data_IF_188698834109
#
_entry.id   IF_188698834109
#
_cell.length_a   1.000
_cell.length_b   1.000
_cell.length_c   1.000
_cell.angle_alpha   90.00
_cell.angle_beta   90.00
_cell.angle_gamma   90.00
#
_symmetry.space_group_name_H-M   'P 1'
#
loop_
_entity.id
_entity.type
_entity.pdbx_description
1 polymer ?
#
# COMPACT_ATOMS: atom_id res chain seq x y z
N UNK A 1 22.15 -17.71 50.61
CA UNK A 1 22.01 -17.07 49.39
C UNK A 1 20.99 -17.81 48.26
N UNK A 2 19.92 -17.86 48.53
CA UNK A 2 18.86 -17.63 47.46
C UNK A 2 18.33 -17.15 46.31
N UNK A 3 19.19 -17.16 45.58
CA UNK A 3 18.82 -16.35 44.25
C UNK A 3 17.54 -16.61 43.44
N UNK A 4 17.21 -16.20 43.49
CA UNK A 4 15.50 -15.88 42.73
C UNK A 4 15.85 -15.54 41.71
N UNK A 5 15.45 -16.38 40.68
CA UNK A 5 15.68 -15.97 39.28
C UNK A 5 14.69 -15.76 38.84
N UNK A 6 14.08 -14.17 38.51
CA UNK A 6 12.56 -13.69 37.76
C UNK A 6 12.78 -14.06 36.71
N UNK A 7 12.67 -15.01 36.29
CA UNK A 7 11.89 -15.63 34.92
C UNK A 7 11.07 -14.53 34.42
N UNK A 8 11.31 -13.09 33.70
CA UNK A 8 10.47 -12.44 33.20
C UNK A 8 9.58 -13.18 31.85
N UNK A 9 8.15 -13.84 31.93
CA UNK A 9 7.62 -14.28 30.94
C UNK A 9 7.40 -12.63 30.61
N UNK A 10 7.84 -12.14 29.27
CA UNK A 10 7.43 -11.39 28.52
C UNK A 10 6.23 -12.30 27.69
N UNK A 11 5.25 -12.07 28.14
CA UNK A 11 3.68 -12.60 27.53
C UNK A 11 4.09 -12.25 26.03
N UNK A 12 4.00 -12.54 24.92
CA UNK A 12 3.90 -12.11 23.60
C UNK A 12 2.49 -11.69 23.12
N UNK A 13 2.62 -10.59 22.13
CA UNK A 13 1.52 -10.10 22.37
C UNK A 13 0.65 -10.41 21.12
N UNK A 14 -0.94 -10.53 21.57
CA UNK A 14 -1.79 -11.32 20.77
C UNK A 14 -1.23 -11.21 19.22
N UNK A 15 -1.43 -12.23 18.33
CA UNK A 15 -1.34 -12.39 16.91
C UNK A 15 -2.39 -11.24 16.24
N UNK A 16 -1.56 -10.73 15.15
CA UNK A 16 -2.63 -9.93 14.12
C UNK A 16 -3.00 -10.66 12.71
N UNK A 17 -3.58 -10.66 12.76
CA UNK A 17 -4.39 -11.35 11.30
C UNK A 17 -4.52 -10.28 10.28
N UNK A 18 -3.93 -10.17 9.14
CA UNK A 18 -3.94 -9.30 7.84
C UNK A 18 -4.24 -9.56 6.42
N UNK A 19 -5.75 -9.30 5.84
CA UNK A 19 -6.35 -9.78 5.16
C UNK A 19 -6.02 -8.23 4.23
N UNK A 20 -5.58 -8.94 2.73
CA UNK A 20 -5.38 -7.58 2.00
C UNK A 20 -3.35 -7.19 2.18
N UNK A 21 -3.01 -7.95 3.35
CA UNK A 21 -1.52 -7.35 3.03
C UNK A 21 -0.23 -6.96 2.15
N UNK A 22 -1.01 -7.16 0.70
CA UNK A 22 0.05 -7.09 -0.27
C UNK A 22 -0.28 -5.60 -0.74
N UNK A 23 -1.37 -4.87 -0.53
CA UNK A 23 -1.76 -3.42 -0.65
C UNK A 23 -1.00 -2.45 0.26
N UNK A 24 -0.90 -1.02 0.03
CA UNK A 24 -0.07 -0.07 -0.08
C UNK A 24 0.29 -0.06 1.25
N UNK A 25 -1.68 -0.05 2.09
CA UNK A 25 -1.09 0.30 3.53
C UNK A 25 -0.51 -0.83 4.24
N UNK A 26 -1.15 -2.34 4.01
CA UNK A 26 -0.87 -3.55 4.35
C UNK A 26 0.30 -4.47 4.81
N UNK A 27 1.28 -3.87 3.68
CA UNK A 27 2.95 -4.01 3.68
C UNK A 27 3.34 -3.67 4.78
N UNK A 28 2.91 -1.72 4.94
CA UNK A 28 3.72 -1.28 5.69
C UNK A 28 3.47 -1.87 7.17
N UNK A 29 1.67 -1.93 7.35
CA UNK A 29 1.55 -2.30 8.77
C UNK A 29 1.79 -3.58 9.39
N UNK A 30 1.90 -4.33 8.48
CA UNK A 30 2.95 -5.72 8.59
C UNK A 30 4.32 -5.35 9.51
N UNK A 31 4.94 -4.65 8.86
CA UNK A 31 6.22 -4.01 9.23
C UNK A 31 6.68 -3.76 10.25
N UNK A 32 5.73 -2.65 10.66
CA UNK A 32 5.78 -1.69 11.98
C UNK A 32 5.28 -2.71 12.74
N UNK A 33 3.59 -3.70 12.83
CA UNK A 33 3.62 -4.07 13.90
C UNK A 33 4.47 -5.04 13.98
N UNK A 34 5.30 -5.72 13.01
CA UNK A 34 6.36 -6.84 13.64
C UNK A 34 7.56 -5.78 14.32
N UNK A 35 7.88 -4.97 14.01
CA UNK A 35 8.63 -3.99 14.67
C UNK A 35 8.53 -3.94 15.38
N UNK A 36 7.08 -3.97 15.93
CA UNK A 36 6.79 -3.80 17.49
C UNK A 36 6.84 -4.68 18.29
N UNK A 37 7.07 -6.01 17.54
CA UNK A 37 6.83 -7.74 18.67
C UNK A 37 5.69 -8.14 18.14
N UNK A 38 4.58 -7.60 17.60
CA UNK A 38 3.17 -8.04 17.19
C UNK A 38 3.62 -9.55 16.28
N UNK A 39 3.42 -10.87 16.70
CA UNK A 39 3.21 -11.77 15.88
C UNK A 39 2.12 -11.23 14.32
N UNK A 40 2.87 -11.36 13.28
CA UNK A 40 1.86 -10.74 11.89
C UNK A 40 1.47 -12.08 11.40
N UNK A 41 0.31 -12.19 11.05
CA UNK A 41 -0.05 -13.26 9.73
C UNK A 41 -0.60 -12.16 8.49
N UNK A 42 0.24 -12.09 7.52
CA UNK A 42 0.07 -11.24 6.10
C UNK A 42 -0.60 -12.14 5.56
N UNK A 43 -2.09 -12.28 5.05
CA UNK A 43 -3.04 -12.89 4.20
C UNK A 43 -3.32 -11.71 2.31
N UNK A 44 -3.14 -12.59 1.49
CA UNK A 44 -3.64 -12.15 0.49
C UNK A 44 -4.14 -12.73 -0.62
N UNK A 45 -5.05 -12.11 -1.71
CA UNK A 45 -5.63 -12.86 -3.06
C UNK A 45 -4.48 -13.50 -3.68
N UNK A 46 -3.04 -12.83 -3.56
CA UNK A 46 -2.02 -13.33 -4.98
C UNK A 46 -1.42 -14.88 -4.41
N UNK A 47 -1.43 -15.70 -5.09
CA UNK A 47 -0.87 -16.90 -4.33
C UNK A 47 0.26 -17.04 -3.92
N UNK A 48 1.38 -15.97 -4.07
CA UNK A 48 2.36 -15.53 -3.19
C UNK A 48 2.73 -14.49 -2.92
N UNK A 49 2.68 -13.85 -1.66
CA UNK A 49 3.30 -12.42 -0.78
C UNK A 49 4.93 -12.18 -1.67
N UNK A 50 4.89 -11.21 -1.40
CA UNK A 50 6.06 -10.41 -2.17
C UNK A 50 6.82 -10.94 -0.96
N UNK A 51 8.33 -11.39 -1.62
CA UNK A 51 9.55 -11.56 -0.77
C UNK A 51 10.04 -10.49 0.29
N UNK A 52 9.99 -9.56 -0.03
CA UNK A 52 10.19 -8.18 0.91
C UNK A 52 9.31 -7.68 1.75
N UNK A 53 8.08 -8.67 1.78
CA UNK A 53 6.90 -8.12 2.77
C UNK A 53 7.53 -9.56 3.77
N UNK A 54 7.45 -10.74 3.66
CA UNK A 54 8.57 -11.51 4.46
C UNK A 54 9.41 -11.36 5.17
N UNK A 55 10.42 -10.63 4.15
CA UNK A 55 12.13 -10.04 5.17
C UNK A 55 11.54 -8.80 6.10
N UNK A 56 10.30 -8.05 5.93
CA UNK A 56 10.47 -6.97 6.39
C UNK A 56 9.71 -7.76 8.11
N UNK A 57 9.05 -8.64 7.79
CA UNK A 57 8.28 -8.68 9.17
C UNK A 57 9.48 -10.05 9.51
N UNK A 58 10.62 -10.44 9.28
CA UNK A 58 11.07 -11.54 9.88
C UNK A 58 10.51 -12.97 10.36
N UNK A 59 11.43 -12.98 11.64
CA UNK A 59 10.31 -14.61 12.05
C UNK A 59 9.08 -14.17 12.74
N UNK A 60 8.97 -13.09 12.99
CA UNK A 60 7.77 -12.47 13.70
C UNK A 60 6.46 -12.79 12.71
N UNK A 61 6.73 -12.55 11.25
CA UNK A 61 6.01 -12.70 10.35
C UNK A 61 5.77 -14.61 9.56
N UNK A 62 4.48 -14.45 8.92
CA UNK A 62 3.53 -15.78 8.18
C UNK A 62 3.11 -15.26 6.98
N UNK A 63 3.61 -15.39 6.00
CA UNK A 63 2.73 -14.89 4.68
C UNK A 63 1.98 -16.37 4.49
N UNK A 64 0.48 -15.79 3.97
CA UNK A 64 -0.26 -16.93 3.52
C UNK A 64 -1.34 -16.62 1.88
N UNK A 65 -0.69 -17.19 0.93
CA UNK A 65 -0.92 -16.40 -0.63
C UNK A 65 -2.37 -17.39 -0.75
N UNK A 66 -2.84 -16.76 -2.01
CA UNK A 66 -4.46 -17.75 -2.24
C UNK A 66 -5.51 -17.24 -1.35
N UNK A 67 -5.68 -15.94 -0.89
CA UNK A 67 -6.90 -16.03 -0.13
C UNK A 67 -7.59 -14.79 -0.98
N UNK A 68 -8.63 -15.46 -1.10
CA UNK A 68 -9.34 -14.31 -1.53
C UNK A 68 -10.96 -13.99 -0.71
N UNK A 69 -11.00 -12.68 -0.15
CA UNK A 69 -12.06 -12.15 0.60
C UNK A 69 -13.51 -12.74 0.48
N UNK A 70 -13.86 -13.22 -1.32
CA UNK A 70 -15.18 -13.50 -2.07
C UNK A 70 -15.42 -15.07 -1.81
N UNK A 71 -14.10 -15.66 -1.22
CA UNK A 71 -14.01 -17.58 -1.30
C UNK A 71 -14.06 -17.51 0.44
N UNK A 72 -15.26 -17.88 0.74
CA UNK A 72 -15.50 -18.18 2.22
C UNK A 72 -14.71 -19.47 2.58
N UNK A 73 -14.22 -20.49 2.04
CA UNK A 73 -13.28 -21.34 2.46
C UNK A 73 -12.33 -21.28 2.35
N UNK A 74 -11.41 -20.49 1.41
CA UNK A 74 -10.25 -20.02 1.64
C UNK A 74 -9.78 -19.19 3.20
N UNK A 75 -10.66 -18.32 3.23
CA UNK A 75 -10.92 -17.81 4.70
C UNK A 75 -11.32 -18.62 5.86
N UNK A 76 -12.35 -19.69 5.81
CA UNK A 76 -12.30 -20.36 7.13
C UNK A 76 -11.40 -21.26 6.88
N UNK A 77 -10.42 -21.78 6.23
CA UNK A 77 -9.09 -22.40 6.72
C UNK A 77 -8.09 -21.41 7.23
N UNK A 78 -7.59 -19.69 6.72
CA UNK A 78 -6.95 -18.97 6.81
C UNK A 78 -7.29 -18.81 8.38
N UNK A 79 -8.31 -18.90 8.67
CA UNK A 79 -8.96 -18.41 10.29
C UNK A 79 -8.69 -19.74 11.12
N UNK A 80 -8.89 -21.11 10.55
CA UNK A 80 -8.71 -21.74 11.68
C UNK A 80 -7.54 -22.44 12.11
N UNK A 81 -6.54 -22.07 10.73
CA UNK A 81 -4.81 -22.22 11.15
C UNK A 81 -4.48 -21.28 12.41
N UNK A 82 -4.86 -20.25 11.98
CA UNK A 82 -3.96 -18.95 12.30
C UNK A 82 -4.62 -17.95 13.07
N UNK A 83 -5.88 -17.93 13.26
CA UNK A 83 -6.68 -17.62 14.55
C UNK A 83 -7.15 -18.04 15.44
N UNK A 84 -7.30 -16.76 16.42
CA UNK A 84 -8.12 -17.74 17.73
C UNK A 84 -8.93 -16.42 18.11
N UNK A 85 -9.36 -16.46 19.49
CA UNK A 85 -10.18 -15.89 20.62
C UNK A 85 -9.49 -14.33 20.62
N UNK A 86 -8.18 -14.48 20.48
CA UNK A 86 -7.28 -13.31 21.10
C UNK A 86 -6.60 -12.71 19.68
N UNK A 87 -7.20 -13.37 18.97
CA UNK A 87 -6.63 -12.54 17.33
C UNK A 87 -6.97 -11.28 17.37
N UNK A 88 -6.44 -10.03 16.90
CA UNK A 88 -6.68 -9.30 16.10
C UNK A 88 -6.83 -9.11 14.67
N UNK A 89 -7.98 -8.35 14.06
CA UNK A 89 -8.07 -8.49 12.25
C UNK A 89 -8.00 -7.58 12.14
N UNK A 90 -7.33 -7.17 10.66
CA UNK A 90 -7.34 -5.98 10.26
C UNK A 90 -8.23 -6.60 8.74
N UNK A 91 -9.25 -5.76 8.43
CA UNK A 91 -9.80 -6.42 6.94
C UNK A 91 -9.13 -4.89 6.30
N UNK A 92 -7.96 -4.93 4.98
CA UNK A 92 -7.26 -3.86 4.95
C UNK A 92 -7.97 -4.53 3.08
N UNK A 93 -8.47 -5.29 2.67
CA UNK A 93 -9.23 -5.74 1.58
C UNK A 93 -10.35 -4.95 0.55
N UNK A 94 -9.77 -3.82 -0.22
CA UNK A 94 -10.74 -3.38 -0.68
C UNK A 94 -10.21 -2.49 -2.27
N UNK A 95 -10.71 -2.35 -3.34
CA UNK A 95 -10.37 -1.88 -4.28
C UNK A 95 -10.60 -0.51 -4.32
N UNK A 96 -9.93 0.85 -4.93
CA UNK A 96 -9.73 2.16 -4.69
C UNK A 96 -10.85 2.94 -5.25
N UNK A 97 -10.91 3.89 -4.91
CA UNK A 97 -12.48 4.62 -5.94
C UNK A 97 -12.17 4.72 -6.82
N UNK A 98 -11.49 4.69 -7.81
CA UNK A 98 -11.67 4.84 -9.32
C UNK A 98 -11.93 3.52 -9.91
N UNK A 99 -11.26 2.59 -9.25
CA UNK A 99 -11.60 1.02 -9.38
C UNK A 99 -12.86 0.52 -8.64
N UNK A 100 -13.82 1.04 -8.35
CA UNK A 100 -14.91 1.19 -7.95
C UNK A 100 -15.70 1.55 -8.90
N UNK A 101 -15.45 2.62 -9.03
CA UNK A 101 -15.89 3.49 -10.27
C UNK A 101 -15.84 2.99 -11.86
N UNK A 102 -15.24 2.12 -12.23
CA UNK A 102 -15.09 1.36 -12.95
C UNK A 102 -15.71 -0.11 -13.11
N UNK A 103 -16.06 -0.74 -11.94
CA UNK A 103 -16.16 -1.84 -11.88
C UNK A 103 -16.95 -2.26 -10.22
N UNK A 104 -18.25 -1.21 -10.00
CA UNK A 104 -18.96 -1.03 -8.97
C UNK A 104 -19.40 -2.51 -8.42
N UNK A 105 -20.08 -3.75 -9.09
CA UNK A 105 -20.34 -4.92 -8.63
C UNK A 105 -19.03 -5.70 -7.97
N UNK A 106 -18.18 -5.66 -8.63
CA UNK A 106 -16.86 -6.16 -8.46
C UNK A 106 -16.64 -5.53 -6.80
N UNK A 107 -16.52 -4.38 -6.90
CA UNK A 107 -16.01 -3.58 -5.91
C UNK A 107 -16.61 -4.03 -4.83
N UNK A 108 -18.37 -4.24 -4.91
CA UNK A 108 -19.25 -4.23 -3.74
C UNK A 108 -19.22 -5.85 -3.34
N UNK A 109 -18.72 -6.84 -3.95
CA UNK A 109 -18.59 -7.89 -3.85
C UNK A 109 -17.06 -8.11 -2.83
N UNK A 110 -16.07 -7.43 -3.57
CA UNK A 110 -14.79 -7.56 -2.61
C UNK A 110 -15.18 -6.76 -1.02
N UNK A 111 -15.24 -5.72 -1.09
CA UNK A 111 -15.60 -4.83 0.26
C UNK A 111 -16.66 -5.13 0.74
N UNK A 112 -18.22 -5.18 0.30
CA UNK A 112 -19.19 -5.45 1.44
C UNK A 112 -19.15 -7.21 1.86
N UNK A 113 -19.19 -7.83 0.42
CA UNK A 113 -19.09 -9.19 0.73
C UNK A 113 -17.92 -9.83 1.11
N UNK A 114 -16.89 -9.03 0.54
CA UNK A 114 -15.58 -9.96 1.59
C UNK A 114 -15.59 -9.34 3.17
N UNK A 115 -16.25 -8.27 3.55
CA UNK A 115 -16.14 -7.60 5.37
C UNK A 115 -17.39 -9.00 5.52
N UNK A 116 -18.72 -9.17 5.16
CA UNK A 116 -19.38 -10.15 5.54
C UNK A 116 -18.41 -11.36 5.52
N UNK A 117 -18.01 -11.85 5.16
CA UNK A 117 -17.07 -13.10 4.90
C UNK A 117 -16.05 -13.16 5.79
N UNK A 118 -15.03 -12.16 6.32
CA UNK A 118 -14.58 -12.12 7.35
C UNK A 118 -14.97 -12.28 8.97
N UNK A 119 -16.05 -11.15 8.93
CA UNK A 119 -16.87 -11.56 9.88
C UNK A 119 -17.38 -12.81 10.66
N UNK A 120 -17.96 -13.38 9.59
CA UNK A 120 -18.22 -14.74 9.72
C UNK A 120 -17.06 -15.66 10.02
N UNK A 121 -16.35 -15.57 9.38
CA UNK A 121 -14.87 -16.51 9.73
C UNK A 121 -14.13 -15.98 11.34
N UNK A 122 -14.30 -14.51 11.58
CA UNK A 122 -14.09 -14.25 12.74
C UNK A 122 -14.97 -14.87 14.33
N UNK A 123 -16.52 -14.99 13.81
CA UNK A 123 -17.38 -15.60 14.75
C UNK A 123 -17.03 -16.64 14.62
N UNK A 124 -16.57 -17.68 13.86
CA UNK A 124 -16.53 -19.11 13.84
C UNK A 124 -15.69 -19.48 14.65
N UNK A 125 -14.05 -18.62 14.89
CA UNK A 125 -13.10 -18.79 15.84
C UNK A 125 -13.05 -17.96 17.25
N UNK A 126 -14.04 -17.21 17.50
CA UNK A 126 -14.09 -16.78 18.75
C UNK A 126 -13.58 -15.38 18.51
N UNK A 127 -12.75 -14.89 17.35
CA UNK A 127 -12.04 -13.34 17.26
C UNK A 127 -13.17 -12.22 17.06
N UNK A 128 -12.54 -11.53 18.32
CA UNK A 128 -13.53 -10.37 18.68
C UNK A 128 -13.13 -9.11 18.02
N UNK A 129 -11.41 -8.53 18.31
CA UNK A 129 -11.14 -7.42 17.51
C UNK A 129 -10.89 -7.73 16.62
N UNK A 130 -11.94 -6.71 15.55
CA UNK A 130 -11.52 -6.35 14.03
C UNK A 130 -11.46 -4.73 13.60
N UNK A 131 -10.15 -4.57 12.95
CA UNK A 131 -9.72 -3.01 12.75
C UNK A 131 -9.95 -3.39 11.31
N UNK A 132 -10.64 -2.07 10.81
CA UNK A 132 -10.93 -1.07 9.50
C UNK A 132 -10.67 0.06 9.04
N UNK A 133 -10.00 0.16 7.52
CA UNK A 133 -9.37 0.99 7.15
C UNK A 133 -11.14 1.75 6.40
N UNK A 134 -11.76 2.63 6.95
CA UNK A 134 -12.42 3.78 6.51
C UNK A 134 -11.82 4.92 6.08
N UNK A 135 -12.71 5.77 4.91
CA UNK A 135 -11.77 6.78 4.47
C UNK A 135 -12.45 8.27 4.08
N UNK A 136 -11.72 9.12 3.87
CA UNK A 136 -12.12 10.60 3.69
C UNK A 136 -13.63 10.31 2.47
N UNK A 137 -13.94 9.29 1.58
CA UNK A 137 -14.59 9.42 0.42
C UNK A 137 -15.96 8.64 1.38
N UNK A 138 -16.38 8.26 2.87
CA UNK A 138 -17.51 8.19 3.67
C UNK A 138 -18.12 10.03 4.01
N UNK A 139 -17.30 10.84 3.72
CA UNK A 139 -18.08 12.24 3.54
C UNK A 139 -18.74 12.54 2.85
N UNK A 140 -19.57 13.51 2.51
CA UNK A 140 -20.25 14.26 1.99
C UNK A 140 -20.43 15.91 1.81
N UNK A 141 -21.38 15.89 0.87
CA UNK A 141 -21.01 17.85 0.80
C UNK A 141 -21.95 18.21 2.12
N UNK A 142 -22.43 17.54 3.07
CA UNK A 142 -23.24 17.96 4.11
C UNK A 142 -21.92 17.87 5.47
N UNK A 143 -21.07 17.31 5.42
CA UNK A 143 -19.70 17.16 6.13
C UNK A 143 -19.37 18.61 6.68
N UNK A 144 -18.64 18.83 7.84
CA UNK A 144 -17.87 19.77 7.97
C UNK A 144 -16.59 19.91 7.26
N UNK A 145 -16.68 21.01 6.70
CA UNK A 145 -15.44 21.28 5.91
C UNK A 145 -13.94 21.20 6.60
N UNK A 146 -13.69 21.69 7.87
CA UNK A 146 -12.10 21.89 8.81
C UNK A 146 -13.31 20.78 10.31
N UNK A 147 -12.50 20.23 10.96
CA UNK A 147 -12.35 19.98 12.13
C UNK A 147 -13.58 18.02 11.79
N UNK A 148 -13.89 18.15 10.58
CA UNK A 148 -14.48 16.79 10.53
C UNK A 148 -14.22 15.26 11.45
N UNK A 149 -15.18 14.59 12.34
CA UNK A 149 -14.83 13.63 12.37
C UNK A 149 -15.06 12.47 12.71
N UNK A 150 -15.36 11.10 12.88
CA UNK A 150 -15.86 10.00 13.06
C UNK A 150 -17.32 9.64 13.29
N UNK A 151 -17.49 10.64 14.72
CA UNK A 151 -18.32 11.14 15.54
C UNK A 151 -19.56 11.56 14.74
N UNK A 152 -19.49 12.30 13.88
CA UNK A 152 -20.23 12.78 12.50
C UNK A 152 -20.65 11.89 11.78
N UNK A 153 -20.20 11.06 10.84
CA UNK A 153 -20.54 9.58 9.82
C UNK A 153 -21.28 9.40 11.05
N UNK A 154 -21.22 8.79 12.30
CA UNK A 154 -22.21 8.25 13.24
C UNK A 154 -23.13 8.64 13.44
N UNK A 155 -23.35 10.04 13.67
CA UNK A 155 -24.52 10.80 13.81
C UNK A 155 -25.25 11.46 12.74
N UNK A 156 -25.00 10.92 11.43
CA UNK A 156 -25.59 11.54 9.89
C UNK A 156 -25.50 10.08 9.32
N UNK A 157 -26.52 9.11 9.94
CA UNK A 157 -25.97 7.51 8.97
C UNK A 157 -26.42 7.63 7.19
N UNK A 158 -27.23 8.48 7.31
CA UNK A 158 -27.88 8.60 5.67
C UNK A 158 -27.46 9.93 5.19
N UNK A 159 -26.55 10.52 4.96
CA UNK A 159 -25.91 11.72 4.72
C UNK A 159 -25.48 10.71 3.58
N UNK A 160 -24.87 11.51 2.17
CA UNK A 160 -24.64 10.95 1.02
C UNK A 160 -23.34 11.14 0.36
N UNK A 161 -22.50 10.34 0.64
CA UNK A 161 -21.06 10.50 0.49
C UNK A 161 -20.76 10.99 -1.23
N UNK A 162 -21.65 10.65 -2.05
CA UNK A 162 -21.31 11.26 -3.51
C UNK A 162 -20.91 10.04 -3.98
N UNK A 163 -20.35 8.87 -3.89
CA UNK A 163 -19.78 7.96 -4.14
C UNK A 163 -20.31 6.52 -4.02
N UNK A 164 -19.97 5.65 -4.61
CA UNK A 164 -20.35 4.25 -4.14
C UNK A 164 -19.51 3.32 -3.36
N UNK A 165 -18.19 4.10 -3.48
CA UNK A 165 -16.88 3.50 -2.70
C UNK A 165 -17.66 3.89 -0.94
N UNK A 166 -17.85 5.51 -1.09
CA UNK A 166 -17.97 6.04 -0.01
C UNK A 166 -19.64 4.92 0.91
N UNK A 167 -20.64 4.85 -0.06
CA UNK A 167 -21.42 3.74 0.54
C UNK A 167 -21.25 2.61 0.75
N UNK A 168 -20.20 1.76 0.54
CA UNK A 168 -19.77 0.82 0.46
C UNK A 168 -18.57 0.86 2.21
N UNK A 169 -18.13 1.61 2.09
CA UNK A 169 -17.40 1.97 3.21
C UNK A 169 -18.14 2.31 4.49
N UNK A 170 -19.20 2.92 4.07
CA UNK A 170 -20.45 2.93 4.97
C UNK A 170 -20.99 1.66 5.61
N UNK A 171 -21.29 1.38 4.75
CA UNK A 171 -21.99 -0.57 5.03
C UNK A 171 -21.01 -1.20 5.48
N UNK A 172 -19.57 -1.12 5.18
CA UNK A 172 -19.22 -2.02 5.93
C UNK A 172 -18.56 -2.10 7.72
N UNK A 173 -18.77 -0.31 8.21
CA UNK A 173 -18.61 -0.39 9.54
C UNK A 173 -20.51 -0.70 9.78
N UNK A 174 -21.72 -0.27 9.25
CA UNK A 174 -22.90 -1.02 9.63
C UNK A 174 -22.46 -2.48 10.10
N UNK A 175 -22.07 -3.28 9.07
CA UNK A 175 -21.90 -4.52 9.20
C UNK A 175 -20.69 -5.30 10.75
N UNK A 176 -19.98 -4.02 10.74
CA UNK A 176 -18.90 -4.14 12.35
C UNK A 176 -20.01 -4.33 13.18
N UNK A 177 -20.75 -2.84 13.25
CA UNK A 177 -21.85 -2.22 14.14
C UNK A 177 -22.95 -3.77 14.80
N UNK A 178 -23.34 -4.33 13.84
CA UNK A 178 -23.97 -5.78 13.76
C UNK A 178 -23.18 -6.70 14.15
N UNK A 179 -21.97 -7.28 13.95
CA UNK A 179 -20.84 -7.66 14.19
C UNK A 179 -20.73 -7.86 15.49
N UNK A 180 -20.46 -6.47 16.47
CA UNK A 180 -20.51 -6.39 17.72
C UNK A 180 -21.62 -6.83 18.39
N UNK A 181 -22.66 -6.33 18.10
CA UNK A 181 -24.15 -6.48 18.72
C UNK A 181 -24.67 -7.98 18.70
N UNK A 182 -24.12 -8.80 17.78
CA UNK A 182 -24.84 -10.07 17.79
C UNK A 182 -23.16 -11.15 18.60
N UNK A 183 -22.08 -10.86 18.30
CA UNK A 183 -21.03 -11.76 18.93
C UNK A 183 -20.27 -11.18 19.67
N UNK A 184 -19.97 -9.94 20.65
CA UNK A 184 -20.03 -9.16 21.54
C UNK A 184 -18.71 -8.73 20.88
N UNK A 185 -18.39 -8.35 19.74
CA UNK A 185 -17.32 -7.80 18.95
C UNK A 185 -16.67 -6.71 19.90
N UNK A 186 -15.22 -6.42 19.32
CA UNK A 186 -14.73 -5.26 19.20
C UNK A 186 -14.28 -4.15 17.95
N UNK A 187 -15.16 -3.86 17.49
CA UNK A 187 -15.02 -3.09 15.87
C UNK A 187 -14.35 -1.56 16.30
N UNK A 188 -13.19 -1.62 14.90
CA UNK A 188 -12.31 -0.10 15.43
C UNK A 188 -12.01 0.14 14.09
N UNK A 189 -12.33 1.69 13.81
CA UNK A 189 -12.02 1.65 11.97
C UNK A 189 -11.50 3.02 12.02
N UNK A 190 -10.53 3.16 11.52
CA UNK A 190 -9.89 4.17 11.10
C UNK A 190 -10.18 5.20 9.65
N UNK A 191 -10.70 6.55 10.19
CA UNK A 191 -11.06 7.41 8.47
C UNK A 191 -9.94 7.69 8.10
N UNK A 192 -9.48 7.44 6.68
CA UNK A 192 -8.05 7.44 6.22
C UNK A 192 -8.29 9.08 5.44
N UNK A 193 -7.42 9.85 5.72
CA UNK A 193 -7.27 10.86 4.72
C UNK A 193 -6.48 10.75 3.39
N UNK A 194 -6.40 11.01 2.51
CA UNK A 194 -5.52 10.85 1.30
C UNK A 194 -3.95 10.46 2.22
N UNK A 195 -3.44 8.84 1.62
CA UNK A 195 -2.25 8.49 2.14
C UNK A 195 -1.18 8.99 1.33
N UNK A 196 -0.08 9.42 1.38
CA UNK A 196 1.07 9.82 0.80
C UNK A 196 2.35 9.47 1.69
N UNK A 197 2.99 8.78 0.23
CA UNK A 197 4.74 7.63 0.73
C UNK A 197 5.28 7.57 -0.28
N UNK A 198 6.30 7.06 -0.09
CA UNK A 198 7.60 7.47 -0.89
C UNK A 198 7.92 6.35 -2.58
N UNK A 199 6.41 5.72 -1.70
CA UNK A 199 7.11 4.70 -3.34
C UNK A 199 6.44 5.10 -4.46
N UNK A 200 6.39 4.44 -5.84
CA UNK A 200 5.92 5.09 -6.78
C UNK A 200 4.52 4.46 -7.13
N UNK A 201 3.94 5.50 -7.60
CA UNK A 201 2.39 5.41 -7.61
C UNK A 201 1.56 5.11 -9.14
N UNK A 202 0.81 4.64 -8.84
CA UNK A 202 0.19 4.00 -9.59
C UNK A 202 -1.37 4.85 -10.37
N UNK A 203 -1.48 6.11 -9.98
CA UNK A 203 -2.78 7.11 -10.42
C UNK A 203 -3.95 6.62 -10.19
N UNK A 204 -4.33 5.97 -9.27
CA UNK A 204 -5.76 4.97 -9.04
C UNK A 204 -6.47 5.97 -7.63
N UNK A 205 -5.98 6.57 -7.34
CA UNK A 205 -6.83 7.71 -6.27
C UNK A 205 -7.20 9.35 -6.11
N UNK A 206 -7.96 9.86 -5.88
CA UNK A 206 -7.66 11.59 -6.37
C UNK A 206 -6.97 12.17 -5.47
N UNK A 207 -6.56 11.84 -4.59
CA UNK A 207 -5.45 12.29 -3.72
C UNK A 207 -3.95 11.89 -4.28
N UNK A 208 -3.77 11.40 -5.46
CA UNK A 208 -2.70 10.70 -5.85
C UNK A 208 -2.06 11.76 -6.87
N UNK A 209 -2.80 13.11 -7.27
CA UNK A 209 -2.18 13.78 -7.67
C UNK A 209 -0.87 15.05 -6.99
N UNK A 210 -0.70 14.32 -5.86
CA UNK A 210 0.36 15.26 -4.95
C UNK A 210 1.69 14.45 -5.16
N UNK A 211 1.41 13.25 -5.03
CA UNK A 211 3.06 12.37 -5.09
C UNK A 211 3.36 12.26 -7.03
N UNK A 212 1.85 12.76 -7.71
CA UNK A 212 2.37 12.38 -9.13
C UNK A 212 2.94 13.87 -9.59
N UNK A 213 2.60 14.89 -9.17
CA UNK A 213 3.19 16.32 -9.18
C UNK A 213 4.94 16.09 -8.12
N UNK A 214 4.84 15.93 -7.57
CA UNK A 214 6.32 15.15 -7.19
C UNK A 214 6.95 14.54 -7.60
N UNK A 215 6.47 13.34 -8.56
CA UNK A 215 7.67 12.55 -9.37
C UNK A 215 7.39 13.16 -10.51
N UNK A 216 6.91 14.56 -11.36
CA UNK A 216 7.18 14.95 -12.05
C UNK A 216 8.20 15.61 -11.97
N UNK A 217 8.01 16.41 -11.04
CA UNK A 217 9.35 18.08 -10.66
C UNK A 217 10.77 17.24 -10.84
N UNK A 218 11.59 16.34 -10.59
CA UNK A 218 12.92 15.78 -11.08
C UNK A 218 12.90 15.93 -12.55
N UNK A 219 11.95 15.20 -13.20
CA UNK A 219 11.92 15.75 -15.13
C UNK A 219 12.10 16.77 -15.82
N UNK A 220 11.17 17.43 -14.95
CA UNK A 220 11.15 18.86 -15.55
C UNK A 220 12.27 19.58 -15.47
N UNK A 221 13.28 19.27 -14.70
CA UNK A 221 14.78 19.94 -14.34
C UNK A 221 15.85 19.42 -15.58
N UNK A 222 15.79 18.54 -15.57
CA UNK A 222 16.65 17.54 -16.97
C UNK A 222 16.57 18.78 -18.39
N UNK A 223 15.02 18.74 -18.48
CA UNK A 223 14.58 19.50 -19.96
C UNK A 223 14.76 21.07 -19.77
N UNK A 224 15.76 21.51 -18.99
CA UNK A 224 15.92 23.41 -18.96
C UNK A 224 16.25 23.57 -20.03
N UNK A 225 14.73 24.43 -20.61
CA UNK A 225 15.30 24.95 -22.46
C UNK A 225 14.18 24.54 -23.34
N UNK A 226 13.38 23.41 -22.37
CA UNK A 226 12.25 23.06 -23.17
C UNK A 226 10.49 23.52 -23.16
N UNK A 227 10.04 23.97 -24.41
CA UNK A 227 8.74 24.16 -24.43
C UNK A 227 7.38 23.74 -23.05
N UNK A 228 6.84 24.77 -22.57
CA UNK A 228 5.78 24.61 -21.68
C UNK A 228 4.65 23.10 -21.50
N UNK A 229 4.94 22.09 -23.13
CA UNK A 229 4.38 20.85 -23.00
C UNK A 229 4.48 19.85 -21.93
N UNK A 230 6.30 20.29 -21.18
CA UNK A 230 6.23 19.28 -19.90
C UNK A 230 5.88 19.32 -18.84
N UNK A 231 4.73 20.45 -18.31
CA UNK A 231 4.72 21.32 -17.39
C UNK A 231 3.71 20.01 -17.17
N UNK A 232 3.75 19.75 -15.59
CA UNK A 232 2.70 19.01 -14.83
C UNK A 232 1.33 19.24 -15.07
N UNK A 233 0.35 18.13 -14.99
CA UNK A 233 -1.09 18.38 -15.52
C UNK A 233 -1.67 18.12 -14.03
N UNK A 234 -2.42 19.23 -13.32
CA UNK A 234 -3.02 19.13 -12.33
C UNK A 234 -4.60 19.09 -12.14
N UNK A 235 -5.03 18.13 -11.98
CA UNK A 235 -6.54 17.67 -12.48
C UNK A 235 -7.46 18.01 -11.54
N UNK A 236 -6.75 18.58 -10.43
CA UNK A 236 -7.95 19.26 -9.64
C UNK A 236 -7.78 21.32 -9.63
N UNK A 237 -8.68 21.45 -9.17
CA UNK A 237 -8.60 23.01 -8.62
C UNK A 237 -7.04 23.43 -7.63
N UNK A 238 -6.69 24.11 -8.04
CA UNK A 238 -5.29 24.49 -7.04
C UNK A 238 -5.25 24.84 -5.93
N UNK A 239 -6.72 25.71 -5.70
CA UNK A 239 -7.13 25.88 -4.28
C UNK A 239 -7.77 25.37 -3.52
N UNK A 240 -8.13 24.13 -3.81
CA UNK A 240 -8.89 23.07 -2.82
C UNK A 240 -7.71 22.47 -2.04
N UNK A 241 -8.51 22.38 -0.79
CA UNK A 241 -7.63 22.07 0.28
C UNK A 241 -8.15 20.61 0.81
N UNK A 242 -7.05 19.62 0.36
CA UNK A 242 -7.95 18.41 1.35
C UNK A 242 -6.86 18.03 2.27
N UNK A 243 -7.47 16.90 2.77
CA UNK A 243 -6.73 16.11 4.43
C UNK A 243 -5.80 15.12 3.85
N UNK A 244 -4.49 15.07 4.22
CA UNK A 244 -3.62 14.05 3.48
C UNK A 244 -2.97 13.58 4.86
N UNK A 245 -2.29 12.49 4.98
CA UNK A 245 -1.44 11.60 5.71
C UNK A 245 -0.29 11.19 5.26
N UNK A 246 0.73 11.33 5.95
CA UNK A 246 2.06 10.71 5.32
C UNK A 246 2.08 8.70 5.92
N UNK A 247 2.61 8.54 5.38
CA UNK A 247 1.66 7.01 5.72
C UNK A 247 3.20 6.21 7.09
N UNK A 248 3.99 6.83 7.38
CA UNK A 248 4.59 6.94 8.91
C UNK A 248 3.82 7.06 10.15
N UNK A 249 3.43 8.76 9.77
CA UNK A 249 2.06 8.98 10.90
C UNK A 249 1.33 8.43 11.10
N UNK A 250 0.97 7.51 9.25
CA UNK A 250 -0.71 6.50 9.57
C UNK A 250 0.11 5.48 9.87
N UNK A 251 0.65 5.01 10.03
CA UNK A 251 1.76 3.37 10.51
C UNK A 251 0.90 3.66 12.37
N UNK A 252 1.78 4.73 12.77
CA UNK A 252 1.38 5.01 14.72
C UNK A 252 0.27 5.34 14.85
N UNK A 253 -0.64 5.66 13.84
CA UNK A 253 -2.24 5.92 14.19
C UNK A 253 -2.92 4.11 14.34
N UNK A 254 -2.50 3.83 13.12
CA UNK A 254 -3.39 2.61 12.98
C UNK A 254 -2.83 1.83 14.06
N UNK A 255 -2.02 1.89 14.44
CA UNK A 255 -1.10 0.81 15.80
C UNK A 255 -1.61 1.45 17.05
N UNK A 256 -1.70 2.62 16.97
CA UNK A 256 -2.45 3.15 18.47
C UNK A 256 -4.22 2.57 18.89
N UNK A 257 -4.38 2.50 17.82
CA UNK A 257 -5.78 1.90 17.43
C UNK A 257 -5.65 0.58 17.63
N UNK A 258 -5.28 -0.42 17.08
CA UNK A 258 -4.90 -1.25 17.34
C UNK A 258 -4.78 -1.61 19.23
N UNK A 259 -3.99 -1.18 19.18
CA UNK A 259 -3.41 -1.55 20.76
C UNK A 259 -4.11 -0.61 21.74
N UNK A 260 -5.10 -0.02 21.74
CA UNK A 260 -5.75 0.85 22.68
C UNK A 260 -6.37 0.29 23.38
N UNK A 261 -6.67 0.25 25.14
CA UNK A 261 -7.38 -0.37 25.63
C UNK A 261 -9.13 0.15 25.62
N UNK A 262 -9.97 -1.09 25.16
CA UNK A 262 -11.42 -0.85 24.68
C UNK A 262 -12.16 -0.15 25.62
N UNK A 263 -11.82 0.49 26.76
CA UNK A 263 -12.32 1.07 27.61
C UNK A 263 -12.04 2.42 28.29
N UNK A 264 -10.98 2.94 26.79
CA UNK A 264 -10.16 4.18 27.22
C UNK A 264 -11.05 4.89 25.72
N UNK A 265 -11.52 3.99 25.02
CA UNK A 265 -12.20 4.50 23.57
C UNK A 265 -13.57 4.87 23.70
N UNK A 266 -13.82 6.19 23.33
CA UNK A 266 -15.19 6.61 23.85
C UNK A 266 -15.82 7.25 22.78
N UNK A 267 -14.77 7.24 21.19
CA UNK A 267 -15.96 7.70 20.13
C UNK A 267 -16.88 6.50 19.71
N UNK A 268 -18.24 6.58 19.24
CA UNK A 268 -19.17 5.84 18.83
C UNK A 268 -18.23 4.91 17.66
N UNK A 269 -19.12 3.64 18.22
CA UNK A 269 -18.54 2.38 17.13
C UNK A 269 -16.68 2.32 17.18
N UNK A 270 -16.13 2.97 18.19
CA UNK A 270 -14.71 3.27 18.38
C UNK A 270 -14.20 3.35 17.26
N UNK A 271 -14.83 4.60 16.11
CA UNK A 271 -13.97 4.89 14.84
C UNK A 271 -13.52 6.62 15.23
N UNK A 272 -12.16 6.85 14.31
CA UNK A 272 -11.51 8.16 14.65
C UNK A 272 -10.80 8.34 13.60
N UNK A 273 -10.92 9.51 13.07
CA UNK A 273 -10.07 10.00 12.03
C UNK A 273 -8.48 10.24 12.30
N UNK A 274 -7.97 9.51 11.24
CA UNK A 274 -6.53 9.88 11.32
C UNK A 274 -6.06 10.81 10.89
N UNK A 275 -5.97 12.34 11.37
CA UNK A 275 -5.42 13.77 10.47
C UNK A 275 -3.98 13.17 10.38
N UNK A 276 -3.40 14.25 9.12
CA UNK A 276 -2.19 14.45 8.59
C UNK A 276 -1.92 15.99 8.38
N UNK A 277 -1.60 15.92 7.22
CA UNK A 277 -1.48 17.06 7.01
C UNK A 277 -2.58 17.40 5.89
N UNK A 278 -2.54 18.92 5.58
CA UNK A 278 -3.97 19.41 5.13
C UNK A 278 -3.00 20.45 4.33
N UNK A 279 -3.47 20.59 2.81
CA UNK A 279 -2.97 21.51 1.64
C UNK A 279 -3.42 21.35 0.60
N UNK A 280 -3.18 22.96 -0.26
CA UNK A 280 -4.13 22.76 -1.48
C UNK A 280 -2.81 22.19 -2.63
N UNK A 281 -2.82 21.95 -4.13
CA UNK A 281 -2.23 22.21 -5.05
C UNK A 281 -1.07 23.10 -4.60
N UNK A 282 -1.51 24.26 -4.58
CA UNK A 282 -0.42 25.45 -4.66
C UNK A 282 0.31 25.98 -3.70
N UNK A 283 -0.02 25.14 -2.41
CA UNK A 283 1.22 25.25 -1.49
C UNK A 283 2.11 23.95 -1.61
N UNK A 284 1.69 22.88 -2.18
CA UNK A 284 2.77 21.46 -2.53
C UNK A 284 3.33 22.10 -3.22
N UNK A 285 2.98 23.10 -4.55
CA UNK A 285 3.72 23.49 -5.92
C UNK A 285 4.84 24.34 -5.04
N UNK A 286 4.57 24.84 -4.00
CA UNK A 286 5.40 25.83 -3.90
C UNK A 286 6.39 25.19 -3.38
N UNK A 287 6.12 24.20 -2.27
CA UNK A 287 6.88 22.95 -1.37
C UNK A 287 8.13 22.68 -2.45
N UNK A 288 7.31 22.38 -3.49
CA UNK A 288 8.38 21.42 -4.52
C UNK A 288 8.91 22.40 -5.05
N UNK A 289 9.23 23.50 -5.53
CA UNK A 289 9.57 24.81 -6.24
C UNK A 289 10.98 24.88 -5.62
N UNK A 290 11.15 25.05 -3.85
CA UNK A 290 12.41 25.26 -3.09
C UNK A 290 13.26 24.07 -3.28
N UNK A 291 13.19 22.66 -4.06
CA UNK A 291 13.86 21.86 -4.37
C UNK A 291 13.92 21.67 -6.08
N UNK A 292 13.16 22.04 -6.62
CA UNK A 292 13.30 22.09 -8.40
C UNK A 292 12.66 23.47 -8.70
N UNK A 293 13.51 24.66 -8.61
CA UNK A 293 12.61 25.92 -8.93
C UNK A 293 12.12 26.09 -10.42
N UNK A 294 12.84 25.22 -11.10
CA UNK A 294 12.00 25.32 -12.52
C UNK A 294 10.62 24.38 -12.71
N UNK A 295 10.00 23.71 -11.55
CA UNK A 295 9.21 23.27 -11.63
C UNK A 295 7.51 24.09 -12.15
N UNK A 296 6.91 23.58 -13.64
CA UNK A 296 6.25 24.08 -13.84
C UNK A 296 4.71 23.46 -13.43
N UNK A 297 3.24 23.53 -13.61
CA UNK A 297 2.27 22.83 -13.67
C UNK A 297 0.98 23.88 -14.70
N UNK A 298 0.42 23.04 -15.57
CA UNK A 298 -1.10 24.10 -15.72
C UNK A 298 -2.45 22.96 -14.90
N UNK A 299 -3.19 23.79 -15.27
CA UNK A 299 -4.06 22.93 -14.79
C UNK A 299 -5.15 22.58 -15.68
N UNK A 300 -5.46 21.31 -15.71
CA UNK A 300 -6.27 20.57 -16.64
C UNK A 300 -7.41 19.56 -15.87
N UNK A 301 -8.58 20.34 -15.34
CA UNK A 301 -9.63 19.44 -14.75
C UNK A 301 -9.81 18.17 -15.15
N UNK A 302 -10.00 17.12 -14.36
CA UNK A 302 -10.57 15.65 -13.88
C UNK A 302 -12.06 15.85 -13.67
N UNK A 303 -13.25 16.06 -14.30
CA UNK A 303 -14.09 15.93 -13.62
C UNK A 303 -14.56 15.14 -12.05
N UNK A 304 -14.40 14.13 -12.59
CA UNK A 304 -14.92 12.97 -10.89
C UNK A 304 -13.66 13.52 -9.69
N UNK A 305 -12.19 13.74 -10.07
CA UNK A 305 -11.26 14.07 -9.08
C UNK A 305 -11.61 15.29 -8.79
N UNK A 306 -11.99 16.30 -9.51
CA UNK A 306 -12.11 17.85 -8.75
C UNK A 306 -13.63 17.62 -8.32
N UNK A 307 -14.78 16.95 -8.28
CA UNK A 307 -15.70 16.79 -7.81
C UNK A 307 -15.11 16.15 -6.64
N UNK A 308 -14.83 15.42 -6.64
CA UNK A 308 -14.58 14.76 -5.15
C UNK A 308 -13.70 15.53 -3.94
N UNK A 309 -13.02 16.39 -4.64
CA UNK A 309 -12.02 17.16 -3.76
C UNK A 309 -12.69 18.14 -3.36
N UNK A 310 -13.39 18.51 -3.95
CA UNK A 310 -14.53 19.94 -3.38
C UNK A 310 -15.82 19.07 -2.60
N UNK A 311 -15.97 17.82 -2.41
CA UNK A 311 -17.17 17.20 -2.26
C UNK A 311 -17.02 17.12 -0.46
N UNK A 312 -15.07 16.28 -0.10
CA UNK A 312 -14.23 16.17 0.95
C UNK A 312 -14.15 17.42 1.80
N UNK A 313 -14.19 16.49 3.19
CA UNK A 313 -13.24 18.02 4.60
C UNK A 313 -12.20 18.57 3.61
N UNK A 314 -11.93 19.55 3.78
CA UNK A 314 -10.35 20.34 3.93
C UNK A 314 -9.67 19.63 5.01
N UNK A 315 -9.96 19.36 6.36
CA UNK A 315 -9.38 18.81 7.45
C UNK A 315 -10.11 18.03 8.40
N UNK A 316 -9.48 17.09 8.63
CA UNK A 316 -9.87 15.99 9.93
C UNK A 316 -9.55 16.90 11.25
N UNK A 317 -10.96 16.39 12.47
CA UNK A 317 -10.31 16.88 13.82
C UNK A 317 -8.32 15.97 14.21
N UNK A 318 -8.14 17.03 15.07
CA UNK A 318 -7.33 15.86 15.53
C UNK A 318 -7.45 15.88 16.92
N UNK A 319 -8.23 16.38 18.02
CA UNK A 319 -8.88 16.03 19.31
C UNK A 319 -8.85 14.66 19.77
N UNK A 320 -10.09 13.95 18.84
CA UNK A 320 -10.25 12.72 19.83
C UNK A 320 -9.22 11.50 19.56
N UNK A 321 -8.49 11.25 18.40
CA UNK A 321 -7.54 10.33 18.54
C UNK A 321 -5.97 11.17 19.13
N UNK A 322 -6.08 12.16 19.60
CA UNK A 322 -5.14 12.55 20.97
C UNK A 322 -5.52 12.34 21.92
N UNK A 323 -6.77 12.93 22.31
CA UNK A 323 -7.55 12.08 23.39
C UNK A 323 -7.25 10.59 24.12
N UNK A 324 -7.64 9.94 22.93
CA UNK A 324 -7.91 8.60 22.91
C UNK A 324 -6.90 7.83 22.95
N UNK A 325 -6.23 7.95 21.96
CA UNK A 325 -5.08 7.00 21.27
C UNK A 325 -3.81 7.85 21.04
N UNK A 326 -3.69 9.00 22.17
CA UNK A 326 -2.46 9.39 22.36
C UNK A 326 -1.52 10.07 21.13
N UNK A 327 -2.49 9.97 19.50
CA UNK A 327 -2.23 9.78 17.79
C UNK A 327 -2.22 11.09 17.70
N UNK A 328 -0.99 12.34 17.59
CA UNK A 328 -0.75 12.81 16.56
C UNK A 328 0.00 13.30 15.72
N UNK A 329 -0.39 13.57 14.38
CA UNK A 329 0.58 13.41 13.21
C UNK A 329 2.41 14.71 13.75
N UNK A 330 3.35 14.28 12.99
CA UNK A 330 4.69 14.91 13.07
C UNK A 330 5.46 15.34 12.01
N UNK A 331 4.59 14.80 11.20
CA UNK A 331 5.54 14.89 9.66
C UNK A 331 4.75 16.41 8.91
N UNK A 332 5.53 17.02 8.50
CA UNK A 332 5.12 18.80 8.14
C UNK A 332 4.84 18.37 6.46
N UNK A 333 4.22 19.41 5.60
CA UNK A 333 4.67 19.45 4.06
C UNK A 333 5.97 19.80 3.72
N UNK A 334 6.75 20.18 4.40
CA UNK A 334 8.22 20.22 4.07
C UNK A 334 9.03 18.76 3.90
N UNK A 335 8.67 18.39 5.32
CA UNK A 335 9.59 16.91 5.42
C UNK A 335 8.97 15.86 4.60
N UNK A 336 7.42 15.79 4.32
CA UNK A 336 6.98 15.10 3.51
C UNK A 336 7.38 15.03 1.93
N UNK A 337 7.64 16.57 1.30
CA UNK A 337 8.04 16.78 0.12
C UNK A 337 9.68 16.24 0.17
N UNK A 338 10.72 16.32 0.83
CA UNK A 338 11.55 16.12 1.11
C UNK A 338 11.91 14.59 1.29
N UNK A 339 11.29 14.08 2.00
CA UNK A 339 11.29 12.89 1.79
C UNK A 339 10.95 11.84 0.66
N UNK A 340 9.87 12.22 -0.05
CA UNK A 340 9.32 11.89 -1.30
C UNK A 340 10.36 12.35 -2.40
N UNK A 341 11.21 13.10 -2.44
CA UNK A 341 11.75 13.74 -3.29
C UNK A 341 13.22 12.76 -3.15
N UNK A 342 13.99 13.07 -1.39
CA UNK A 342 14.93 11.98 -1.68
C UNK A 342 14.46 10.27 -1.82
N UNK A 343 13.77 9.99 -1.55
CA UNK A 343 13.47 8.66 -1.78
C UNK A 343 13.78 7.89 -3.56
N UNK A 344 12.88 9.25 -4.21
CA UNK A 344 13.30 9.20 -5.63
C UNK A 344 14.60 9.64 -6.00
N UNK A 345 15.47 10.25 -5.90
CA UNK A 345 16.69 10.53 -6.13
C UNK A 345 17.22 9.51 -5.76
N UNK A 346 17.41 8.97 -4.59
CA UNK A 346 18.20 7.33 -4.75
C UNK A 346 17.66 6.49 -5.31
N UNK A 347 15.66 6.16 -5.75
CA UNK A 347 16.35 5.34 -6.69
C UNK A 347 16.39 5.32 -8.06
N UNK A 348 16.33 6.70 -8.71
CA UNK A 348 17.22 7.12 -9.80
C UNK A 348 18.65 6.95 -9.86
N UNK A 349 19.11 6.93 -8.90
CA UNK A 349 20.79 6.45 -8.37
C UNK A 349 20.86 5.01 -8.96
N UNK A 350 19.76 4.47 -7.88
CA UNK A 350 20.49 2.80 -7.81
C UNK A 350 19.91 2.43 -9.35
N UNK A 351 19.00 2.52 -9.96
CA UNK A 351 18.48 2.54 -11.02
C UNK A 351 19.56 2.73 -12.15
N UNK A 352 19.78 3.91 -11.81
CA UNK A 352 21.13 4.34 -13.09
C UNK A 352 22.38 3.96 -12.78
N UNK A 353 22.86 3.42 -11.62
CA UNK A 353 23.81 2.24 -11.33
C UNK A 353 23.51 1.06 -12.09
N UNK A 354 22.26 0.54 -11.80
CA UNK A 354 21.79 -0.93 -12.51
C UNK A 354 22.19 -0.65 -13.67
N UNK A 355 21.75 0.42 -14.17
CA UNK A 355 22.01 0.70 -15.86
C UNK A 355 23.07 1.22 -16.41
N UNK A 356 24.06 1.32 -16.06
CA UNK A 356 25.35 1.54 -16.17
C UNK A 356 26.43 -0.28 -15.62
N UNK A 357 26.17 -0.73 -14.58
CA UNK A 357 26.28 -2.49 -14.62
C UNK A 357 26.32 -2.74 -15.90
N UNK A 358 24.77 -2.62 -16.50
CA UNK A 358 23.90 -4.06 -17.36
C UNK A 358 24.80 -3.45 -18.64
N UNK A 359 25.07 -2.02 -19.04
CA UNK A 359 25.73 -1.16 -20.08
C UNK A 359 27.19 -1.86 -20.50
N UNK A 360 27.46 -2.79 -20.54
CA UNK A 360 29.07 -3.00 -20.31
C UNK A 360 29.95 -2.71 -21.55
N UNK A 361 29.41 -2.04 -22.90
CA UNK A 361 30.24 -1.94 -23.81
C UNK A 361 29.95 -0.24 -23.68
N UNK A 362 29.39 0.32 -22.84
CA UNK A 362 29.13 1.93 -22.93
C UNK A 362 28.88 2.74 -23.86
N UNK A 363 27.68 2.10 -24.40
CA UNK A 363 27.02 2.54 -25.78
C UNK A 363 25.70 3.62 -24.95
N UNK A 364 25.77 3.53 -23.77
CA UNK A 364 24.45 4.08 -23.09
C UNK A 364 23.08 3.28 -23.47
N UNK A 365 23.17 2.40 -24.02
CA UNK A 365 21.95 1.26 -24.67
C UNK A 365 22.05 -0.24 -23.98
N UNK A 366 20.79 -0.47 -23.98
CA UNK A 366 21.51 -2.17 -23.42
C UNK A 366 20.41 -2.61 -24.48
N UNK A 367 21.32 -4.15 -25.25
CA UNK A 367 21.21 -5.08 -25.62
C UNK A 367 20.45 -5.87 -24.73
N UNK A 368 19.76 -7.10 -25.33
CA UNK A 368 18.81 -8.24 -24.69
C UNK A 368 20.70 -8.99 -24.33
N UNK A 369 21.96 -9.07 -24.87
CA UNK A 369 22.68 -9.65 -24.29
C UNK A 369 23.39 -9.32 -23.20
N UNK A 370 23.52 -7.87 -23.08
CA UNK A 370 23.81 -7.56 -21.80
C UNK A 370 22.75 -7.68 -20.19
N UNK A 371 21.34 -7.44 -20.74
CA UNK A 371 20.45 -7.66 -19.93
C UNK A 371 20.44 -9.09 -19.52
N UNK A 372 20.49 -10.12 -20.31
CA UNK A 372 20.61 -11.66 -20.28
C UNK A 372 21.75 -11.63 -19.07
N UNK A 373 22.87 -10.98 -18.70
CA UNK A 373 24.32 -11.49 -18.60
C UNK A 373 23.90 -11.04 -17.54
N UNK A 374 23.49 -9.74 -17.10
CA UNK A 374 23.13 -9.02 -15.61
C UNK A 374 21.80 -9.78 -14.91
N UNK A 375 20.66 -10.18 -15.67
CA UNK A 375 19.96 -11.33 -14.82
C UNK A 375 20.45 -12.61 -14.20
N UNK A 376 21.42 -13.14 -14.99
CA UNK A 376 22.09 -14.52 -14.88
C UNK A 376 22.88 -13.99 -13.63
N UNK A 377 23.21 -13.16 -13.17
CA UNK A 377 24.52 -12.87 -12.01
C UNK A 377 23.85 -12.54 -11.40
N UNK A 378 22.48 -11.83 -11.36
CA UNK A 378 21.87 -11.98 -9.82
C UNK A 378 20.56 -13.02 -9.66
N UNK A 379 20.02 -13.94 -10.89
CA UNK A 379 19.32 -14.71 -10.30
C UNK A 379 20.08 -16.14 -10.23
N UNK A 380 21.19 -16.57 -10.10
CA UNK A 380 21.69 -17.38 -10.28
C UNK A 380 23.09 -17.51 -9.13
N UNK A 381 23.20 -16.18 -8.56
CA UNK A 381 24.29 -16.09 -7.13
C UNK A 381 23.98 -17.32 -6.89
N UNK A 382 25.33 -17.86 -6.44
CA UNK A 382 25.34 -19.28 -5.28
C UNK A 382 24.79 -20.62 -5.57
N UNK A 383 24.18 -20.65 -6.87
CA UNK A 383 24.23 -21.90 -7.18
C UNK A 383 24.97 -22.65 -8.64
N UNK A 384 25.58 -23.49 -8.41
CA UNK A 384 26.51 -23.75 -9.83
C UNK A 384 25.79 -25.29 -11.03
N UNK A 385 24.71 -25.67 -9.69
CA UNK A 385 23.41 -26.77 -10.31
C UNK A 385 22.64 -26.58 -11.46
N UNK A 386 22.28 -25.26 -11.14
CA UNK A 386 21.51 -24.06 -11.88
C UNK A 386 21.83 -23.57 -13.24
N UNK A 387 22.85 -23.97 -13.81
CA UNK A 387 23.53 -23.65 -15.37
C UNK A 387 22.99 -24.01 -16.55
N UNK A 388 22.41 -25.10 -16.42
CA UNK A 388 21.74 -26.43 -17.24
C UNK A 388 20.09 -26.16 -17.98
N UNK A 389 19.65 -25.65 -16.55
CA UNK A 389 17.67 -26.05 -16.90
C UNK A 389 17.54 -24.40 -16.66
N UNK A 390 18.51 -23.43 -15.85
CA UNK A 390 17.78 -22.26 -15.34
C UNK A 390 18.36 -21.70 -17.07
N UNK A 391 18.68 -21.43 -18.39
CA UNK A 391 19.23 -21.13 -19.15
C UNK A 391 17.52 -20.50 -19.80
N UNK A 392 17.19 -21.40 -20.07
CA UNK A 392 15.51 -21.41 -20.51
C UNK A 392 14.55 -20.49 -20.34
N UNK A 393 14.60 -20.20 -18.69
CA UNK A 393 13.95 -19.62 -17.55
C UNK A 393 14.27 -18.26 -17.99
N UNK A 394 15.56 -17.91 -17.49
CA UNK A 394 16.29 -16.45 -17.89
C UNK A 394 16.23 -15.77 -19.19
N UNK A 395 16.26 -16.38 -20.06
CA UNK A 395 16.32 -15.99 -21.51
C UNK A 395 14.33 -15.58 -21.95
N UNK A 396 13.32 -16.11 -21.23
CA UNK A 396 12.32 -16.13 -21.15
C UNK A 396 11.57 -14.70 -20.45
N UNK A 397 12.45 -14.90 -19.40
CA UNK A 397 12.21 -13.53 -18.52
C UNK A 397 12.57 -12.31 -19.28
N UNK A 398 14.33 -12.47 -19.89
CA UNK A 398 14.56 -11.27 -20.69
C UNK A 398 14.23 -11.04 -21.90
N UNK A 399 13.41 -12.43 -22.27
CA UNK A 399 12.39 -11.52 -23.51
C UNK A 399 11.36 -10.87 -23.47
N UNK A 400 10.75 -11.65 -22.39
CA UNK A 400 9.58 -10.87 -21.52
C UNK A 400 9.61 -9.08 -20.99
N UNK A 401 10.72 -9.06 -20.18
CA UNK A 401 11.51 -7.13 -20.14
C UNK A 401 11.83 -7.04 -21.55
N UNK A 402 12.25 -7.23 -22.73
CA UNK A 402 12.74 -6.82 -23.62
C UNK A 402 11.56 -6.31 -24.43
N UNK A 403 10.37 -7.62 -24.57
CA UNK A 403 8.91 -7.12 -25.12
C UNK A 403 7.92 -6.11 -24.59
N UNK A 404 8.33 -5.76 -23.20
CA UNK A 404 7.96 -4.56 -22.15
C UNK A 404 8.76 -2.87 -22.34
N UNK A 405 10.03 -3.13 -22.69
CA UNK A 405 10.78 -1.56 -22.12
C UNK A 405 11.28 -1.27 -23.83
N UNK A 406 11.45 -2.50 -25.12
CA UNK A 406 12.03 -1.85 -26.20
C UNK A 406 10.63 -1.81 -27.30
N UNK A 407 9.65 -0.85 -26.83
CA UNK A 407 8.85 -0.14 -27.28
C UNK A 407 8.75 0.01 -29.15
N UNK A 408 10.09 0.41 -29.62
CA UNK A 408 9.57 0.80 -31.01
C UNK A 408 10.55 -0.66 -31.61
N UNK A 409 10.44 -1.86 -30.89
CA UNK A 409 10.83 -3.33 -31.37
C UNK A 409 12.29 -3.27 -32.13
N UNK A 410 13.58 -2.16 -32.14
CA UNK A 410 14.15 -2.20 -32.17
C UNK A 410 15.78 -3.43 -31.75
N UNK A 411 15.42 -3.93 -30.72
CA UNK A 411 16.62 -4.78 -30.28
C UNK A 411 17.40 -4.31 -28.56
N UNK A 412 16.95 -2.58 -28.74
CA UNK A 412 17.40 -2.00 -27.97
C UNK A 412 16.55 -1.60 -26.76
N UNK A 413 17.48 -1.29 -25.76
CA UNK A 413 16.42 -0.82 -24.23
C UNK A 413 17.65 0.69 -23.90
N UNK A 414 16.95 2.01 -24.46
CA UNK A 414 17.47 2.86 -24.31
C UNK A 414 17.43 3.59 -22.63
N UNK A 415 18.17 4.35 -22.03
CA UNK A 415 18.04 4.83 -20.67
C UNK A 415 16.97 5.30 -20.06
N UNK A 416 16.46 6.15 -21.28
CA UNK A 416 14.70 6.99 -21.14
C UNK A 416 14.01 5.73 -20.86
N UNK A 417 13.97 4.68 -21.79
CA UNK A 417 12.78 3.91 -21.42
C UNK A 417 13.16 2.80 -20.45
N UNK A 418 14.33 2.53 -19.84
CA UNK A 418 14.57 2.02 -18.71
C UNK A 418 14.14 2.50 -17.65
N UNK A 419 14.47 4.04 -17.78
CA UNK A 419 14.46 4.88 -16.03
C UNK A 419 13.16 4.99 -16.07
N UNK A 420 12.12 5.22 -16.93
CA UNK A 420 10.66 4.93 -17.03
C UNK A 420 10.20 3.54 -16.65
N UNK A 421 10.18 2.37 -17.08
CA UNK A 421 9.76 1.25 -16.94
C UNK A 421 10.26 1.30 -15.50
N UNK A 422 11.68 1.14 -15.02
CA UNK A 422 12.00 1.36 -13.82
C UNK A 422 11.09 2.20 -12.06
N UNK A 423 10.52 3.35 -12.60
CA UNK A 423 9.98 3.93 -12.16
C UNK A 423 8.56 3.76 -11.92
N UNK A 424 8.09 2.41 -12.98
CA UNK A 424 6.13 1.99 -13.18
C UNK A 424 6.45 0.93 -11.99
N UNK A 425 7.82 -0.01 -12.02
CA UNK A 425 7.94 -1.47 -11.71
C UNK A 425 9.30 -1.26 -10.72
N UNK A 426 9.16 -1.33 -9.37
CA UNK A 426 9.94 -1.61 -8.79
C UNK A 426 10.83 -2.63 -8.72
N UNK A 427 12.03 -2.47 -9.42
CA UNK A 427 12.92 -3.61 -10.35
C UNK A 427 13.40 -4.31 -9.34
N UNK A 428 13.57 -4.82 -8.07
CA UNK A 428 13.81 -5.37 -7.04
C UNK A 428 12.25 -6.62 -6.82
N UNK A 429 11.11 -5.91 -6.76
CA UNK A 429 10.00 -6.60 -6.48
C UNK A 429 9.50 -7.58 -7.52
N UNK A 430 9.76 -6.85 -8.92
CA UNK A 430 9.69 -7.53 -10.01
C UNK A 430 10.96 -8.65 -10.33
N UNK A 431 11.65 -8.15 -10.12
CA UNK A 431 12.95 -9.34 -10.04
C UNK A 431 12.90 -10.32 -9.62
N UNK A 432 12.29 -10.15 -8.03
CA UNK A 432 12.02 -11.52 -7.41
C UNK A 432 10.94 -11.87 -6.93
N UNK A 433 9.80 -11.22 -7.82
CA UNK A 433 8.65 -12.19 -8.47
C UNK A 433 8.82 -12.49 -9.46
N UNK A 434 9.49 -12.82 -10.26
CA UNK A 434 9.70 -13.39 -10.95
C UNK A 434 10.98 -14.32 -11.13
N UNK A 435 11.84 -14.30 -10.02
CA UNK A 435 12.47 -15.34 -9.75
C UNK A 435 11.87 -16.36 -9.03
N UNK A 436 10.82 -16.09 -8.49
CA UNK A 436 10.01 -17.01 -7.55
C UNK A 436 8.98 -18.03 -8.73
N UNK A 437 8.92 -17.38 -9.76
CA UNK A 437 7.58 -17.60 -10.67
C UNK A 437 8.82 -19.09 -11.22
N UNK A 438 10.11 -18.67 -11.76
CA UNK A 438 11.08 -19.40 -12.50
C UNK A 438 11.52 -20.34 -11.30
N UNK A 439 12.03 -20.41 -9.93
CA UNK A 439 11.92 -21.28 -9.03
C UNK A 439 11.04 -22.21 -9.11
N UNK A 440 9.65 -21.89 -9.11
CA UNK A 440 8.41 -22.69 -8.92
C UNK A 440 8.39 -23.36 -10.19
N UNK A 441 8.96 -22.78 -11.27
CA UNK A 441 8.70 -23.54 -12.83
C UNK A 441 9.92 -24.90 -12.88
N UNK A 442 11.13 -24.47 -12.32
CA UNK A 442 11.73 -25.12 -12.09
C UNK A 442 11.74 -26.50 -10.98
N UNK A 443 11.23 -26.30 -9.79
CA UNK A 443 10.39 -27.20 -8.85
C UNK A 443 9.49 -28.09 -9.74
N UNK A 444 8.76 -27.23 -10.52
CA UNK A 444 7.70 -28.41 -10.98
C UNK A 444 8.43 -29.75 -11.97
N UNK A 445 9.35 -28.72 -12.89
CA UNK A 445 10.07 -29.60 -13.51
C UNK A 445 11.14 -30.81 -13.14
N UNK A 446 11.73 -30.10 -12.09
CA UNK A 446 12.46 -31.41 -11.24
C UNK A 446 11.40 -32.23 -10.57
N UNK A 447 10.35 -31.88 -10.51
CA UNK A 447 9.66 -33.62 -9.82
C UNK A 447 8.87 -34.27 -10.87
N UNK A 448 8.52 -33.37 -12.13
CA UNK A 448 8.13 -34.19 -13.79
C UNK A 448 9.72 -35.46 -13.97
N UNK A 449 10.60 -35.07 -13.65
CA UNK A 449 11.65 -35.57 -13.90
C UNK A 449 11.96 -36.83 -12.29
N UNK A 450 11.22 -36.86 -11.80
CA UNK A 450 11.43 -37.80 -10.88
C UNK A 450 12.27 -37.35 -9.61
N UNK A 451 12.56 -36.37 -9.41
CA UNK A 451 14.12 -36.27 -8.85
C UNK A 451 12.97 -34.89 -7.85
N UNK A 452 13.48 -35.15 -6.26
CA UNK A 452 13.35 -33.91 -4.98
C UNK A 452 13.71 -32.70 -5.12
N UNK A 453 13.32 -31.28 -5.07
CA UNK A 453 13.85 -30.72 -5.04
C UNK A 453 14.77 -30.65 -3.97
N UNK A 454 15.63 -30.61 -3.57
CA UNK A 454 16.82 -30.12 -2.27
C UNK A 454 16.29 -28.67 -2.05
N UNK A 455 15.81 -28.27 -0.85
CA UNK A 455 15.41 -27.43 0.14
C UNK A 455 16.12 -26.23 -0.08
#
# INVERSE_FOLDING_TARGET
>A
ECGFSVTIFLMSKPATLIVGAAGAVGKRLCAALTARGHRVIASDRMDKLPGSLQRAMGDLGTCVGGVDVCDVETLRTLFEEHADENTTVWNLAAPLSVETALDPAVAEAVTMGGMRNVLQAMAHVGARRICFTDSIGSFGAAAPRCGATARWLHENPNQDPGSDYGLQKRGCRELMATFAEEHGGDPRFAVLPGVLHSEAVWGNGTTEYALDALLAAPHQQTTLGLPAQDAYLCPIDPDVRMPMVFVDDLMNGLIALQEADEQLLTEPEQGYCLPGLSFTPNELFVEIRKHYPGFGFRVELDDNMNKFANLWPDELSEEEPLRDLGYSPNVTLADMVSNVLGAHENRNMLTANAFKEMDTDHTGELTRVEMEKHVRKYLVRGREEYSRTGQGAVSKFVDKLMNELDTNKDGIVSWGTFSEWSRRHSMEEELWRQAATVEDQLRKQIRELGHEPVV
#
